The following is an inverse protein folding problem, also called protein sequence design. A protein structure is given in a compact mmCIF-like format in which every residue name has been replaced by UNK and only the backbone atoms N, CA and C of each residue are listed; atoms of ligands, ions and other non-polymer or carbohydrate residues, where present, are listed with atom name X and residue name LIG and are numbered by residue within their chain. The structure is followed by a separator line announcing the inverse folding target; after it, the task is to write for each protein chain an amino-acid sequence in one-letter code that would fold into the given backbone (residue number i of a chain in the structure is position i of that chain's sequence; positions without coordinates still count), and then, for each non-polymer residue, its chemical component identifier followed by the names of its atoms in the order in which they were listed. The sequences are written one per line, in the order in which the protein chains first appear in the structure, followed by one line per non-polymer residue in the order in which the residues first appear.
data_IF_600609315887
#
_entry.id   IF_600609315887
#
_cell.length_a   1.000
_cell.length_b   1.000
_cell.length_c   1.000
_cell.angle_alpha   90.00
_cell.angle_beta   90.00
_cell.angle_gamma   90.00
#
_symmetry.space_group_name_H-M   'P 1'
#
loop_
_entity.id
_entity.type
_entity.pdbx_description
1 polymer ?
#
# COMPACT_ATOMS: atom_id res chain seq x y z
N UNK A 1 -32.38 -8.65 4.43
CA UNK A 1 -31.39 -9.54 4.64
C UNK A 1 -29.99 -8.79 4.43
N UNK A 2 -29.33 -8.44 4.89
CA UNK A 2 -28.27 -8.00 5.06
C UNK A 2 -27.37 -9.43 5.46
N UNK A 3 -26.68 -9.36 3.25
CA UNK A 3 -25.88 -10.29 2.91
C UNK A 3 -24.84 -10.37 4.18
N UNK A 4 -24.79 -11.62 4.99
CA UNK A 4 -23.39 -11.82 6.05
C UNK A 4 -21.87 -11.98 5.18
N UNK A 5 -22.21 -12.56 4.12
CA UNK A 5 -21.05 -12.60 2.49
C UNK A 5 -20.39 -11.33 2.53
N UNK A 6 -20.51 -9.99 2.62
CA UNK A 6 -20.76 -8.83 2.35
C UNK A 6 -19.82 -8.07 3.23
N UNK A 7 -19.34 -9.16 4.60
CA UNK A 7 -18.71 -8.33 5.64
C UNK A 7 -17.17 -9.61 6.38
N UNK A 8 -17.22 -11.18 5.36
CA UNK A 8 -16.09 -11.93 6.10
C UNK A 8 -14.74 -11.32 4.89
N UNK A 9 -15.70 -11.41 3.72
CA UNK A 9 -14.46 -10.86 2.07
C UNK A 9 -13.78 -10.00 2.06
N UNK A 10 -14.52 -8.80 2.26
CA UNK A 10 -13.41 -7.37 2.38
C UNK A 10 -12.58 -7.62 3.75
N UNK A 11 -12.95 -7.91 4.73
CA UNK A 11 -12.17 -8.39 5.74
C UNK A 11 -10.44 -9.18 5.21
N UNK A 12 -11.09 -9.95 4.49
CA UNK A 12 -10.02 -10.93 4.07
C UNK A 12 -9.41 -10.55 2.93
N UNK A 13 -10.01 -9.61 2.40
CA UNK A 13 -8.65 -8.89 1.53
C UNK A 13 -8.06 -8.01 2.07
N UNK A 14 -8.50 -7.38 3.22
CA UNK A 14 -7.88 -5.92 4.01
C UNK A 14 -6.33 -7.06 5.02
N UNK A 15 -7.25 -8.47 5.03
CA UNK A 15 -5.94 -8.85 5.94
C UNK A 15 -5.24 -9.45 5.35
N UNK A 16 -4.90 -9.55 3.96
CA UNK A 16 -4.33 -9.92 2.47
C UNK A 16 -3.35 -8.74 2.64
N UNK A 17 -3.69 -7.81 2.56
CA UNK A 17 -2.82 -6.82 1.38
C UNK A 17 -1.98 -5.91 2.58
N UNK A 18 -2.52 -5.83 3.83
CA UNK A 18 -2.35 -4.55 4.34
C UNK A 18 -0.87 -4.82 5.01
N UNK A 19 -0.35 -6.31 5.63
CA UNK A 19 1.00 -6.45 5.61
C UNK A 19 2.43 -5.97 4.69
N UNK A 20 1.79 -6.36 3.40
CA UNK A 20 2.27 -6.22 2.38
C UNK A 20 3.18 -4.08 2.73
N UNK A 21 2.34 -3.77 2.98
CA UNK A 21 2.54 -2.05 3.06
C UNK A 21 3.35 -2.04 4.38
N UNK A 22 2.62 -2.49 5.46
CA UNK A 22 3.40 -2.53 7.12
C UNK A 22 4.28 -3.30 7.09
N UNK A 23 4.67 -4.39 6.45
CA UNK A 23 6.09 -4.65 6.90
C UNK A 23 7.56 -3.66 5.54
N UNK A 24 6.64 -3.44 4.73
CA UNK A 24 7.72 -2.77 3.25
C UNK A 24 8.03 -1.12 4.46
N UNK A 25 6.64 -0.43 4.96
CA UNK A 25 7.20 0.45 5.79
C UNK A 25 8.49 0.62 6.50
N UNK A 26 8.12 -0.54 8.05
CA UNK A 26 8.77 -0.95 9.17
C UNK A 26 10.39 -1.39 8.55
N UNK A 27 9.90 -2.28 7.12
CA UNK A 27 11.74 -2.33 6.77
C UNK A 27 12.40 -1.15 6.49
N UNK A 28 11.91 -0.27 6.16
CA UNK A 28 12.35 1.16 5.69
C UNK A 28 12.60 1.83 6.83
N UNK A 29 12.09 1.95 8.21
CA UNK A 29 12.70 2.66 9.20
C UNK A 29 13.82 1.67 9.92
N UNK A 30 13.42 -0.04 9.88
CA UNK A 30 14.80 -0.71 10.72
C UNK A 30 15.71 -0.34 10.16
N UNK A 31 15.68 -0.53 8.41
CA UNK A 31 17.19 -0.70 7.18
C UNK A 31 17.62 1.06 6.80
N UNK A 32 17.34 2.46 7.75
CA UNK A 32 16.58 3.66 7.06
C UNK A 32 17.78 3.71 6.24
N UNK A 33 19.32 3.82 6.95
CA UNK A 33 20.67 3.91 6.19
C UNK A 33 20.59 3.15 4.88
N UNK A 34 20.54 2.13 4.55
CA UNK A 34 20.46 1.29 3.58
C UNK A 34 19.43 1.59 2.72
N UNK A 35 17.96 2.09 3.00
CA UNK A 35 17.16 2.71 1.86
C UNK A 35 17.24 3.75 1.60
N UNK A 36 17.50 4.55 2.46
CA UNK A 36 18.50 5.84 2.10
C UNK A 36 19.13 5.78 0.48
N UNK A 37 20.42 4.56 0.69
CA UNK A 37 21.25 4.96 -0.33
C UNK A 37 20.74 4.26 -1.67
N UNK A 38 19.36 3.66 -1.74
CA UNK A 38 18.54 3.39 -2.65
C UNK A 38 17.95 4.42 -3.32
N UNK A 39 17.28 5.46 -2.41
CA UNK A 39 16.46 6.70 -3.14
C UNK A 39 17.14 7.72 -3.35
N UNK A 40 19.03 7.75 -2.78
CA UNK A 40 19.57 8.38 -3.70
C UNK A 40 19.78 7.84 -4.95
N UNK A 41 20.42 6.64 -5.18
CA UNK A 41 20.55 6.21 -6.54
C UNK A 41 19.42 6.31 -7.29
N UNK A 42 18.14 6.24 -7.38
CA UNK A 42 17.12 6.96 -7.88
C UNK A 42 17.17 8.46 -8.19
N UNK A 43 17.93 8.87 -7.94
CA UNK A 43 17.70 10.79 -7.95
C UNK A 43 17.19 11.50 -7.25
N UNK A 44 16.20 10.72 -6.08
CA UNK A 44 15.19 11.73 -5.52
C UNK A 44 15.48 12.89 -4.44
N UNK A 45 15.04 13.72 -4.87
CA UNK A 45 15.50 14.77 -3.98
C UNK A 45 15.23 14.73 -2.52
N UNK A 46 16.10 15.16 -1.23
CA UNK A 46 15.80 14.99 -0.07
C UNK A 46 15.72 13.11 0.41
N UNK A 47 16.72 12.31 0.05
CA UNK A 47 16.72 11.29 0.04
C UNK A 47 15.64 10.71 1.09
N UNK A 48 16.20 11.02 2.87
CA UNK A 48 16.19 10.55 3.89
C UNK A 48 14.63 11.24 4.44
N UNK A 49 14.32 12.32 3.81
CA UNK A 49 13.06 13.09 3.74
C UNK A 49 11.94 12.35 3.01
N UNK A 50 12.11 11.68 1.85
CA UNK A 50 11.48 10.89 0.70
C UNK A 50 11.47 9.81 1.35
N UNK A 51 12.19 9.11 1.79
CA UNK A 51 11.90 7.37 2.64
C UNK A 51 11.40 7.77 3.60
N UNK A 52 11.25 8.68 4.55
CA UNK A 52 10.90 8.85 5.72
C UNK A 52 9.16 9.06 5.46
N UNK A 53 9.11 9.73 4.23
CA UNK A 53 7.07 10.07 3.75
C UNK A 53 6.65 8.52 3.31
N UNK A 54 7.89 7.40 2.54
CA UNK A 54 6.86 6.41 1.60
C UNK A 54 6.95 5.90 3.21
N UNK A 55 7.41 5.27 4.39
CA UNK A 55 7.63 4.49 5.38
C UNK A 55 6.27 4.96 6.31
N UNK A 56 5.73 6.40 6.23
CA UNK A 56 5.01 7.04 7.02
C UNK A 56 3.44 6.26 5.83
N UNK A 57 3.37 6.69 4.55
CA UNK A 57 2.45 6.40 3.70
C UNK A 57 2.15 4.64 4.17
N UNK A 58 2.82 3.85 3.98
CA UNK A 58 2.79 2.73 3.91
C UNK A 58 2.56 1.84 5.09
N UNK A 59 3.12 2.17 6.27
CA UNK A 59 2.28 1.59 7.59
C UNK A 59 1.46 2.31 8.02
N UNK A 60 1.28 3.66 8.04
CA UNK A 60 -0.28 4.93 8.06
C UNK A 60 -1.72 4.10 6.86
N UNK A 61 -0.85 4.18 6.21
CA UNK A 61 -1.80 3.71 5.10
C UNK A 61 -2.21 2.08 5.21
N UNK A 62 -1.77 0.76 4.99
CA UNK A 62 -1.33 -0.32 6.03
C UNK A 62 -2.50 -0.36 7.00
N UNK A 63 -1.99 0.52 8.07
CA UNK A 63 -2.80 -0.06 9.18
C UNK A 63 -4.22 0.38 9.20
N UNK A 64 -4.58 1.64 8.37
CA UNK A 64 -5.85 2.26 7.80
C UNK A 64 -6.60 1.40 7.27
N UNK A 65 -5.83 0.80 6.18
CA UNK A 65 -6.41 -0.52 5.78
C UNK A 65 -7.02 -2.12 6.46
N UNK A 66 -5.94 -2.45 7.19
CA UNK A 66 -6.19 -3.36 7.83
C UNK A 66 -7.62 -3.35 9.02
N UNK A 67 -7.69 -1.95 9.34
CA UNK A 67 -8.18 -1.36 10.65
C UNK A 67 -9.93 -1.54 10.05
N UNK A 68 -10.13 -1.13 8.59
CA UNK A 68 -10.61 -0.96 7.63
C UNK A 68 -11.55 1.10 8.01
N UNK A 69 -10.31 2.03 8.44
CA UNK A 69 -10.57 3.40 8.93
C UNK A 69 -10.04 4.03 7.46
N UNK A 70 -11.38 5.26 7.44
CA UNK A 70 -11.36 5.90 6.50
C UNK A 70 -10.18 5.16 4.98
N UNK A 71 -11.01 4.09 4.73
CA UNK A 71 -10.50 2.73 3.43
C UNK A 71 -10.40 3.12 2.09
N UNK A 72 -11.72 3.77 1.78
CA UNK A 72 -11.41 4.48 0.42
C UNK A 72 -9.97 5.71 0.30
N UNK A 73 -9.93 6.42 1.24
CA UNK A 73 -9.12 7.40 1.31
C UNK A 73 -7.60 6.05 1.26
N UNK A 74 -7.57 6.35 2.46
CA UNK A 74 -6.32 4.96 2.34
C UNK A 74 -5.59 4.33 1.02
N UNK A 75 -6.51 3.68 0.56
CA UNK A 75 -6.71 3.14 -0.60
C UNK A 75 -6.51 3.90 -1.83
N UNK A 76 -6.93 4.78 -1.64
CA UNK A 76 -6.63 5.99 -2.84
C UNK A 76 -4.98 6.73 -2.98
N UNK A 77 -4.73 6.93 -1.63
CA UNK A 77 -2.91 7.17 -1.26
C UNK A 77 -1.93 6.40 -1.74
N UNK A 78 -2.33 5.38 -0.85
CA UNK A 78 -1.27 4.15 -1.69
C UNK A 78 -1.45 3.63 -3.02
N UNK A 79 -2.60 3.79 -3.03
CA UNK A 79 -2.52 3.46 -4.94
C UNK A 79 -1.91 4.35 -5.51
N UNK A 80 -1.91 5.70 -5.31
CA UNK A 80 -0.83 6.78 -6.08
C UNK A 80 0.46 6.92 -5.91
N UNK A 81 0.71 6.59 -4.55
CA UNK A 81 1.92 6.43 -3.91
C UNK A 81 2.58 5.03 -4.59
N UNK A 82 1.69 3.86 -4.93
CA UNK A 82 2.62 2.74 -5.64
C UNK A 82 2.70 3.07 -6.93
N UNK A 83 2.43 4.27 -7.71
CA UNK A 83 1.98 4.54 -8.95
C UNK A 83 4.17 4.61 -8.98
N UNK A 84 4.56 6.21 -8.65
CA UNK A 84 6.28 6.69 -8.94
C UNK A 84 6.99 5.41 -8.40
N UNK A 85 6.43 4.48 -7.37
CA UNK A 85 7.12 3.80 -6.43
C UNK A 85 7.60 2.20 -7.56
N UNK A 86 6.45 2.44 -8.13
CA UNK A 86 6.93 1.10 -8.88
C UNK A 86 7.65 1.19 -10.37
N UNK A 87 7.33 2.28 -10.78
CA UNK A 87 8.01 2.93 -11.93
C UNK A 87 9.51 3.54 -11.44
N UNK A 88 9.82 3.96 -10.70
CA UNK A 88 11.29 4.53 -10.25
C UNK A 88 12.03 3.20 -9.78
N UNK A 89 11.71 2.35 -9.12
CA UNK A 89 12.30 1.22 -8.46
C UNK A 89 12.33 -0.25 -8.70
N UNK A 90 11.47 -0.21 -9.27
CA UNK A 90 11.18 -1.63 -10.57
C UNK A 90 11.18 -1.64 -12.22
N UNK A 91 10.21 -1.09 -12.19
CA UNK A 91 10.01 -0.66 -13.72
C UNK A 91 11.63 -0.22 -14.35
N UNK A 92 11.88 1.01 -14.03
CA UNK A 92 13.30 1.56 -14.68
C UNK A 92 14.52 0.89 -14.88
N UNK A 93 14.71 0.22 -13.23
CA UNK A 93 15.71 -0.99 -13.44
C UNK A 93 15.38 -2.32 -13.97
N UNK A 94 14.28 -2.67 -14.28
CA UNK A 94 14.40 -3.83 -14.84
C UNK A 94 14.39 -3.76 -16.52
N UNK A 95 13.92 -2.25 -17.03
CA UNK A 95 14.09 -1.69 -18.07
C UNK A 95 15.71 -1.76 -18.56
N UNK A 96 16.51 -1.53 -17.41
CA UNK A 96 18.01 -1.11 -17.83
C UNK A 96 18.70 -2.46 -17.74
N UNK A 97 18.27 -3.71 -17.43
CA UNK A 97 18.81 -5.33 -17.10
C UNK A 97 19.29 -5.69 -15.74
N UNK A 98 19.00 -4.41 -14.95
CA UNK A 98 19.10 -4.49 -13.57
C UNK A 98 18.11 -5.65 -12.69
N UNK A 99 18.90 -6.40 -12.41
CA UNK A 99 17.90 -7.81 -12.12
C UNK A 99 16.57 -7.95 -12.79
N UNK A 100 16.95 -8.33 -14.03
CA UNK A 100 15.05 -7.61 -14.44
C UNK A 100 14.23 -8.78 -14.33
N UNK A 101 14.56 -9.93 -13.58
CA UNK A 101 13.54 -10.84 -13.50
C UNK A 101 12.94 -10.33 -12.09
N UNK A 102 13.58 -9.83 -11.26
CA UNK A 102 13.25 -9.71 -9.74
C UNK A 102 12.33 -8.57 -9.92
N UNK A 103 12.91 -7.41 -10.74
CA UNK A 103 12.26 -6.54 -11.08
C UNK A 103 10.44 -6.27 -11.67
N UNK A 104 10.60 -7.23 -12.74
CA UNK A 104 9.55 -7.41 -13.80
C UNK A 104 8.56 -8.19 -12.46
N UNK A 105 8.89 -9.08 -11.63
CA UNK A 105 7.98 -10.19 -11.01
C UNK A 105 7.50 -9.16 -9.58
N UNK A 106 8.29 -7.84 -9.25
CA UNK A 106 7.82 -6.88 -8.67
C UNK A 106 6.50 -5.85 -9.37
N UNK A 107 7.06 -5.30 -10.35
CA UNK A 107 6.06 -4.58 -11.31
C UNK A 107 4.53 -5.36 -11.49
N UNK A 108 4.75 -6.93 -11.54
CA UNK A 108 3.30 -7.65 -11.82
C UNK A 108 2.93 -7.67 -10.38
N UNK A 109 3.69 -8.07 -9.48
CA UNK A 109 2.75 -8.10 -8.16
C UNK A 109 2.01 -6.50 -7.86
N UNK A 110 2.77 -5.32 -7.90
CA UNK A 110 2.21 -3.87 -7.49
C UNK A 110 1.31 -3.79 -8.33
N UNK A 111 1.08 -4.14 -9.95
CA UNK A 111 -0.04 -3.74 -10.58
C UNK A 111 -1.09 -4.84 -9.95
N UNK A 112 -0.81 -6.05 -9.83
CA UNK A 112 -2.13 -7.11 -8.52
C UNK A 112 -2.71 -5.84 -7.52
N UNK A 113 -1.87 -6.05 -7.00
CA UNK A 113 -1.72 -4.76 -5.56
C UNK A 113 -3.13 -3.59 -5.73
N UNK A 114 -2.61 -2.77 -6.54
CA UNK A 114 -2.88 -1.79 -7.12
C UNK A 114 -4.42 -2.40 -7.91
N UNK A 115 -4.65 -3.23 -8.19
CA UNK A 115 -6.08 -3.30 -8.85
C UNK A 115 -7.13 -3.87 -7.21
N UNK A 116 -6.49 -4.28 -6.75
CA UNK A 116 -6.91 -4.60 -5.52
C UNK A 116 -7.25 -3.51 -4.26
N UNK A 117 -6.72 -2.67 -4.81
CA UNK A 117 -6.81 -0.99 -3.70
C UNK A 117 -7.75 -0.14 -4.55
N UNK A 118 -7.68 -0.52 -5.94
CA UNK A 118 -8.54 0.73 -6.59
C UNK A 118 -10.42 -0.39 -5.94
N UNK A 119 -10.14 -1.63 -5.98
CA UNK A 119 -11.31 -2.41 -5.56
C UNK A 119 -11.54 -1.78 -3.73
N UNK A 120 -10.99 -1.73 -3.23
CA UNK A 120 -10.97 -1.11 -1.81
C UNK A 120 -11.44 0.83 -1.73
N UNK A 121 -10.82 1.13 -2.94
CA UNK A 121 -11.67 2.68 -3.21
C UNK A 121 -12.52 2.82 -3.68
N UNK A 122 -13.14 1.88 -4.60
CA UNK A 122 -14.77 2.07 -5.10
C UNK A 122 -15.52 1.56 -3.73
N UNK A 123 -15.58 0.41 -3.23
CA UNK A 123 -16.27 -0.36 -2.95
C UNK A 123 -16.24 -0.24 -1.19
N UNK A 124 -14.80 -0.01 -0.36
CA UNK A 124 -14.83 0.71 0.40
C UNK A 124 -14.69 -0.74 1.91
N UNK A 125 -14.60 -0.46 3.01
CA UNK A 125 -13.45 -1.63 3.60
C UNK A 125 -15.06 -3.02 3.98
N UNK A 126 -16.11 -2.99 3.72
CA UNK A 126 -17.22 -3.72 4.02
C UNK A 126 -17.80 -3.64 5.36
N UNK A 127 -18.42 -4.46 5.90
CA UNK A 127 -19.17 -4.64 7.03
C UNK A 127 -18.33 -4.67 8.67
N UNK A 128 -17.17 -5.57 8.77
CA UNK A 128 -16.43 -5.46 9.47
C UNK A 128 -15.27 -4.29 9.33
N UNK A 129 -15.56 -3.50 9.95
CA UNK A 129 -14.76 -2.15 9.95
C UNK A 129 -14.82 -0.85 10.88
N UNK A 130 -14.34 -0.04 10.90
CA UNK A 130 -14.48 0.64 11.87
C UNK A 130 -15.02 1.96 11.04
N UNK A 131 -15.01 1.93 10.08
CA UNK A 131 -15.78 2.80 9.02
C UNK A 131 -17.27 2.10 8.99
N UNK A 132 -17.75 0.74 9.05
CA UNK A 132 -19.09 0.45 9.14
C UNK A 132 -19.64 0.93 10.52
N UNK A 133 -18.57 0.90 11.70
CA UNK A 133 -18.74 1.29 13.14
C UNK A 133 -19.35 2.32 13.52
N UNK A 134 -18.77 3.04 12.86
CA UNK A 134 -19.22 5.20 12.71
C UNK A 134 -20.27 4.89 12.06
N UNK A 135 -20.44 4.65 11.10
CA UNK A 135 -21.71 4.79 9.90
C UNK A 135 -22.74 4.37 10.85
N UNK A 136 -22.79 3.09 11.51
CA UNK A 136 -23.79 2.51 12.46
C UNK A 136 -24.67 4.05 13.73
N UNK A 137 -23.55 4.63 13.89
CA UNK A 137 -23.55 5.35 15.61
C UNK A 137 -24.20 6.74 15.01
N UNK A 138 -24.15 6.88 14.04
CA UNK A 138 -24.58 8.37 13.30
C UNK A 138 -26.11 7.94 12.70
N UNK A 139 -26.96 6.84 12.67
CA UNK A 139 -28.44 6.30 12.57
C UNK A 139 -28.85 6.02 13.71
#
# INVERSE_FOLDING_TARGET
MANSSGGIVPLLGRILISPVFILAGITKVVAFQIMTSYVTAAHLPLPSFSLGCAAAIEIVGGLAILTGFHTKLAAWIVFLFLIPTTLLFHLLPAVNNIDRMGNMTNVEKNLAIMGGLLFLAAFGAGGFSVDSSRARKTT
#
